data_IF_975756400381
#
_entry.id   IF_975756400381
#
_cell.length_a   1.000
_cell.length_b   1.000
_cell.length_c   1.000
_cell.angle_alpha   90.00
_cell.angle_beta   90.00
_cell.angle_gamma   90.00
#
_symmetry.space_group_name_H-M   'P 1'
#
loop_
_entity.id
_entity.type
_entity.pdbx_description
1 polymer ?
#
# COMPACT_ATOMS: atom_id res chain seq x y z
N UNK A 1 3.21 -9.04 -2.45
CA UNK A 1 3.05 -7.93 -2.25
C UNK A 1 3.40 -6.77 -2.82
N UNK A 2 3.25 -5.86 -3.26
CA UNK A 2 3.77 -4.52 -3.75
C UNK A 2 2.97 -3.26 -3.26
N UNK A 3 3.54 -2.61 -2.46
CA UNK A 3 3.18 -1.03 -1.98
C UNK A 3 3.88 0.16 -2.85
N UNK A 4 2.97 0.95 -2.61
CA UNK A 4 3.24 2.39 -3.40
C UNK A 4 3.08 3.40 -2.48
N UNK A 5 4.27 4.03 -2.40
CA UNK A 5 3.95 5.11 -1.20
C UNK A 5 4.95 6.40 -1.88
N UNK A 6 4.35 7.47 -1.33
CA UNK A 6 4.95 8.72 -2.14
C UNK A 6 6.37 9.28 -1.79
N UNK A 7 7.29 8.02 -2.48
CA UNK A 7 8.63 8.62 -2.90
C UNK A 7 9.36 8.67 -1.33
N UNK A 8 10.73 9.04 -1.41
CA UNK A 8 11.68 9.80 -0.37
C UNK A 8 12.00 11.10 -0.25
N UNK A 9 11.36 11.85 0.87
CA UNK A 9 11.56 13.21 1.51
C UNK A 9 12.99 13.05 1.91
N UNK A 10 13.13 12.28 2.84
CA UNK A 10 14.62 12.15 3.79
C UNK A 10 15.48 11.36 3.24
N UNK A 11 16.62 12.07 2.83
CA UNK A 11 17.37 11.18 2.14
C UNK A 11 18.80 11.25 2.92
N UNK A 12 19.99 10.34 3.29
CA UNK A 12 21.32 10.70 3.75
C UNK A 12 21.89 11.87 3.03
N UNK A 13 22.73 12.68 3.52
CA UNK A 13 23.94 13.28 2.87
C UNK A 13 24.63 12.03 1.84
N UNK A 14 25.05 12.84 1.05
CA UNK A 14 26.31 12.04 0.32
C UNK A 14 27.34 11.57 1.01
N UNK A 15 28.12 12.01 1.95
CA UNK A 15 29.09 11.87 2.92
C UNK A 15 28.65 10.55 3.61
N UNK A 16 27.50 10.55 4.08
CA UNK A 16 27.00 9.14 5.52
C UNK A 16 26.29 7.64 4.41
N UNK A 17 26.16 8.10 3.03
CA UNK A 17 26.12 6.92 1.89
C UNK A 17 27.22 5.94 2.05
N UNK A 18 28.23 6.11 2.05
CA UNK A 18 29.40 5.78 2.09
C UNK A 18 29.38 4.43 3.19
N UNK A 19 28.81 4.84 4.23
CA UNK A 19 28.95 4.14 5.62
C UNK A 19 27.59 3.26 5.21
N UNK A 20 27.81 1.46 4.07
CA UNK A 20 26.60 1.11 4.63
C UNK A 20 25.69 0.26 6.00
N UNK A 21 25.84 1.36 6.72
CA UNK A 21 25.16 1.49 8.05
C UNK A 21 23.80 0.86 8.20
N UNK A 22 23.02 -0.45 8.78
CA UNK A 22 21.98 -0.77 8.24
C UNK A 22 20.58 0.00 9.71
N UNK A 23 21.13 0.57 10.62
CA UNK A 23 20.74 1.65 11.27
C UNK A 23 20.30 2.39 10.87
N UNK A 24 21.55 3.75 10.11
CA UNK A 24 20.99 4.75 9.73
C UNK A 24 20.35 4.67 7.96
N UNK A 25 20.20 3.53 7.18
CA UNK A 25 19.26 3.20 6.04
C UNK A 25 18.25 2.97 6.84
N UNK A 26 17.94 2.38 8.16
CA UNK A 26 16.55 2.40 9.15
C UNK A 26 16.17 3.72 9.14
N UNK A 27 17.08 4.54 10.09
CA UNK A 27 16.21 5.31 10.41
C UNK A 27 15.84 6.69 9.22
N UNK A 28 16.34 6.44 7.95
CA UNK A 28 16.17 7.52 7.23
C UNK A 28 14.68 6.89 6.60
N UNK A 29 14.86 5.03 6.37
CA UNK A 29 13.74 4.53 5.49
C UNK A 29 12.10 4.60 7.19
N UNK A 30 12.37 4.63 7.67
CA UNK A 30 11.27 4.65 9.25
C UNK A 30 10.75 5.97 9.37
N UNK A 31 11.75 6.99 9.15
CA UNK A 31 11.31 8.48 8.80
C UNK A 31 10.73 9.32 8.13
N UNK A 32 10.73 8.05 6.75
CA UNK A 32 9.85 8.40 5.48
C UNK A 32 8.85 7.81 5.68
N UNK A 33 9.02 6.44 6.13
CA UNK A 33 7.67 5.93 6.30
C UNK A 33 6.70 6.52 7.24
N UNK A 34 7.02 7.10 8.34
CA UNK A 34 6.20 7.83 9.59
C UNK A 34 5.45 8.84 9.13
N UNK A 35 6.27 9.77 8.07
CA UNK A 35 5.53 10.82 6.89
C UNK A 35 4.52 11.15 6.58
N UNK A 36 5.26 9.83 5.17
CA UNK A 36 4.52 9.58 4.13
C UNK A 36 3.03 9.13 3.91
N UNK A 37 2.08 9.23 3.53
CA UNK A 37 1.25 8.41 3.30
C UNK A 37 0.91 7.46 2.52
N UNK A 38 0.31 6.40 2.54
CA UNK A 38 0.43 5.36 1.70
C UNK A 38 -0.75 5.60 -0.01
N UNK A 39 -0.91 5.32 -0.65
CA UNK A 39 -1.15 5.74 -1.66
C UNK A 39 -1.99 4.36 -2.85
N UNK A 40 -1.41 3.34 -2.79
CA UNK A 40 -2.42 1.99 -3.46
C UNK A 40 -1.30 1.20 -3.08
N UNK A 41 -2.05 -0.04 -2.58
CA UNK A 41 -1.62 -1.42 -2.69
C UNK A 41 -1.80 -2.19 -3.22
N UNK A 42 -1.31 -3.43 -4.00
CA UNK A 42 -1.17 -4.26 -4.89
C UNK A 42 -0.96 -5.56 -3.75
N UNK A 43 -1.95 -6.50 -3.63
CA UNK A 43 -1.96 -7.56 -2.68
C UNK A 43 -2.53 -8.79 -3.83
N UNK A 44 -1.54 -9.94 -4.04
CA UNK A 44 -1.83 -11.04 -4.52
C UNK A 44 -1.71 -11.95 -3.92
N UNK A 45 -2.94 -12.89 -3.59
CA UNK A 45 -2.80 -14.25 -2.81
C UNK A 45 -2.24 -15.28 -3.89
N UNK A 46 -1.46 -16.16 -3.26
CA UNK A 46 -1.25 -17.48 -4.03
C UNK A 46 -1.53 -18.75 -3.25
N UNK A 47 -1.80 -19.99 -3.35
CA UNK A 47 -1.30 -21.25 -3.18
C UNK A 47 -0.62 -21.56 -2.83
N UNK A 48 -0.15 -23.08 -2.16
CA UNK A 48 1.15 -23.54 -2.33
C UNK A 48 1.48 -23.74 -4.17
N UNK A 49 0.84 -23.72 -4.36
CA UNK A 49 1.23 -24.80 -6.05
C UNK A 49 1.38 -23.06 -6.50
N UNK A 50 1.44 -21.80 -6.17
CA UNK A 50 1.63 -20.21 -7.24
C UNK A 50 0.10 -20.60 -7.85
N UNK A 51 -0.86 -20.98 -7.84
CA UNK A 51 -2.23 -20.32 -8.30
C UNK A 51 -2.58 -19.16 -7.79
N UNK A 52 -3.49 -18.53 -9.06
CA UNK A 52 -4.35 -17.56 -8.08
C UNK A 52 -5.09 -17.62 -7.57
N UNK A 53 -6.22 -17.18 -6.69
CA UNK A 53 -7.74 -17.75 -6.35
C UNK A 53 -8.53 -17.40 -7.80
N UNK A 54 -9.41 -18.23 -8.40
CA UNK A 54 -10.25 -18.30 -9.16
C UNK A 54 -11.91 -18.21 -8.62
N UNK A 55 -12.26 -18.14 -7.28
CA UNK A 55 -13.52 -18.27 -6.67
C UNK A 55 -14.24 -19.04 -7.60
N UNK A 56 -14.02 -20.03 -7.89
CA UNK A 56 -14.79 -21.27 -8.77
C UNK A 56 -15.58 -19.86 -10.05
N UNK A 57 -14.48 -19.13 -10.29
CA UNK A 57 -15.10 -18.64 -12.43
C UNK A 57 -13.68 -18.92 -12.93
N UNK A 58 -13.93 -18.79 -14.36
CA UNK A 58 -12.63 -18.58 -15.51
C UNK A 58 -11.66 -17.45 -15.34
N UNK A 59 -11.97 -16.85 -13.81
CA UNK A 59 -10.92 -15.86 -13.99
C UNK A 59 -10.28 -15.83 -12.77
N UNK A 60 -8.54 -15.12 -12.64
CA UNK A 60 -8.02 -15.12 -11.44
C UNK A 60 -8.56 -13.56 -11.19
N UNK A 61 -7.90 -13.71 -9.75
CA UNK A 61 -8.02 -12.04 -9.24
C UNK A 61 -6.93 -11.64 -8.76
N UNK A 62 -6.55 -10.10 -8.67
CA UNK A 62 -5.30 -9.76 -8.08
C UNK A 62 -6.32 -8.81 -7.29
N UNK A 63 -5.36 -8.11 -6.31
CA UNK A 63 -6.35 -6.88 -5.97
C UNK A 63 -5.22 -5.68 -5.35
N UNK A 64 -5.77 -4.61 -6.09
CA UNK A 64 -5.35 -3.48 -6.20
C UNK A 64 -6.01 -1.77 -4.99
N UNK A 65 -5.71 -2.02 -3.70
CA UNK A 65 -6.51 -1.21 -2.92
C UNK A 65 -5.54 0.64 -3.12
N UNK A 66 -6.94 1.18 -3.37
CA UNK A 66 -6.87 2.67 -3.33
C UNK A 66 -7.09 3.67 -2.04
N UNK A 67 -6.05 4.26 -1.39
CA UNK A 67 -6.07 4.64 -0.04
C UNK A 67 -6.98 6.70 -0.31
N UNK A 68 -7.89 6.47 0.59
CA UNK A 68 -8.27 8.29 0.53
C UNK A 68 -7.47 9.03 1.36
N UNK A 69 -6.53 8.30 2.38
CA UNK A 69 -6.14 9.30 2.91
C UNK A 69 -4.69 10.38 2.10
N UNK A 70 -4.14 10.22 1.12
CA UNK A 70 -3.51 10.69 0.28
C UNK A 70 -4.26 11.98 0.11
N UNK A 71 -3.81 13.43 0.36
CA UNK A 71 -4.36 14.79 -0.09
C UNK A 71 -3.05 15.42 -0.39
N UNK A 72 -2.73 15.68 -1.72
CA UNK A 72 -2.05 16.69 -2.56
C UNK A 72 -2.07 18.20 -2.14
N UNK A 73 -3.08 18.21 -1.43
CA UNK A 73 -2.87 19.69 -1.68
C UNK A 73 -2.58 20.11 0.20
N UNK A 74 -2.84 19.49 1.56
CA UNK A 74 -2.29 19.07 2.69
C UNK A 74 -0.83 18.81 3.16
N UNK A 75 -0.09 18.12 2.47
CA UNK A 75 1.45 17.09 2.10
C UNK A 75 2.21 18.06 2.06
N UNK A 76 3.67 17.88 2.27
CA UNK A 76 5.23 18.65 1.86
C UNK A 76 5.53 17.58 0.86
N UNK A 77 5.07 17.60 -0.11
CA UNK A 77 5.45 16.36 -1.12
C UNK A 77 6.53 17.24 -2.05
N UNK A 78 7.61 16.51 -1.82
CA UNK A 78 8.12 17.10 -2.99
C UNK A 78 7.97 17.07 -4.54
N UNK A 79 8.13 18.37 -5.52
CA UNK A 79 7.96 18.20 -6.57
C UNK A 79 7.77 17.19 -7.70
N UNK A 80 8.97 16.56 -7.79
CA UNK A 80 9.20 15.47 -8.12
C UNK A 80 8.59 14.24 -8.24
N UNK A 81 7.88 14.10 -6.86
CA UNK A 81 7.10 13.01 -6.50
C UNK A 81 5.94 13.28 -6.94
N UNK A 82 5.39 14.19 -7.18
CA UNK A 82 4.01 14.90 -7.23
C UNK A 82 4.00 14.46 -9.18
N UNK A 83 4.65 15.07 -9.69
CA UNK A 83 5.05 14.33 -10.92
C UNK A 83 5.34 13.21 -11.60
N UNK A 84 6.07 12.30 -10.47
CA UNK A 84 6.02 10.92 -10.98
C UNK A 84 4.62 10.07 -9.79
N UNK A 85 3.95 10.60 -9.49
CA UNK A 85 2.54 9.84 -9.48
C UNK A 85 1.68 10.39 -10.06
N UNK A 86 1.81 11.47 -10.98
CA UNK A 86 0.70 11.65 -12.18
C UNK A 86 1.21 11.35 -13.17
N UNK A 87 2.59 10.57 -13.18
CA UNK A 87 2.57 9.46 -14.61
C UNK A 87 2.76 8.21 -14.47
N UNK A 88 1.64 7.97 -12.78
CA UNK A 88 1.52 6.42 -13.00
C UNK A 88 0.16 6.20 -13.24
N UNK A 89 -0.80 7.61 -13.34
CA UNK A 89 -2.10 7.42 -13.95
C UNK A 89 -2.81 7.20 -12.54
N UNK A 90 -2.84 7.75 -11.70
CA UNK A 90 -3.35 7.66 -9.99
C UNK A 90 -4.39 8.75 -10.12
N UNK A 91 -5.59 8.69 -9.88
CA UNK A 91 -6.47 9.46 -9.81
C UNK A 91 -7.38 9.74 -8.32
N UNK A 92 -6.12 10.86 -8.05
CA UNK A 92 -6.16 10.87 -6.54
C UNK A 92 -7.66 11.87 -6.32
N UNK A 93 -8.48 12.31 -7.46
CA UNK A 93 -9.74 12.95 -6.57
C UNK A 93 -10.53 11.68 -7.08
N UNK A 94 -11.11 10.64 -7.75
CA UNK A 94 -11.41 9.29 -7.20
C UNK A 94 -10.97 8.65 -6.02
N UNK A 95 -9.96 8.33 -5.76
CA UNK A 95 -9.37 7.83 -4.09
C UNK A 95 -9.50 8.94 -3.17
N UNK A 96 -9.61 10.05 -3.08
CA UNK A 96 -10.35 11.38 -1.69
C UNK A 96 -11.45 10.80 -2.06
N UNK A 97 -12.77 10.39 -2.80
CA UNK A 97 -14.05 10.36 -2.86
C UNK A 97 -14.27 8.91 -2.35
N UNK A 98 -13.84 8.01 -2.95
CA UNK A 98 -13.81 6.52 -2.77
C UNK A 98 -13.09 5.32 -2.51
N UNK A 99 -11.85 6.08 -2.57
CA UNK A 99 -10.85 5.42 -1.25
C UNK A 99 -11.17 4.73 -0.22
N UNK A 100 -9.88 3.80 0.19
CA UNK A 100 -10.43 3.35 0.99
C UNK A 100 -9.65 3.86 2.80
N UNK A 101 -10.09 3.88 3.81
CA UNK A 101 -9.65 4.22 4.59
C UNK A 101 -8.51 3.37 5.24
N UNK A 102 -7.16 3.59 5.16
CA UNK A 102 -6.03 2.52 5.83
C UNK A 102 -6.00 1.96 7.35
N UNK A 103 -6.60 3.17 7.97
CA UNK A 103 -6.68 2.71 9.16
C UNK A 103 -7.99 1.28 9.12
N UNK A 104 -9.16 1.58 8.78
CA UNK A 104 -10.19 0.61 8.68
C UNK A 104 -9.65 -1.09 7.68
N UNK A 105 -8.91 -0.55 6.76
CA UNK A 105 -7.92 -1.64 6.10
C UNK A 105 -7.26 -2.48 6.94
N UNK A 106 -6.52 -1.87 7.83
CA UNK A 106 -5.12 -2.67 8.71
C UNK A 106 -6.54 -3.18 9.69
N UNK A 107 -7.34 -2.47 10.04
CA UNK A 107 -8.49 -3.23 10.90
C UNK A 107 -8.84 -4.67 10.45
N UNK A 108 -9.03 -4.59 9.19
CA UNK A 108 -9.89 -5.57 8.26
C UNK A 108 -8.73 -6.73 7.79
N UNK A 109 -7.32 -6.34 7.36
CA UNK A 109 -6.52 -7.24 7.66
C UNK A 109 -6.24 -8.07 8.73
N UNK A 110 -6.45 -7.37 9.68
CA UNK A 110 -6.46 -8.24 10.79
C UNK A 110 -7.24 -9.03 11.33
N UNK A 111 -8.86 -8.92 11.24
CA UNK A 111 -9.73 -9.33 11.09
C UNK A 111 -9.94 -10.75 10.43
N UNK A 112 -9.69 -10.60 9.29
CA UNK A 112 -9.68 -11.19 8.55
C UNK A 112 -8.18 -12.63 8.50
N UNK A 113 -7.16 -12.54 9.57
CA UNK A 113 -5.92 -13.09 9.62
C UNK A 113 -4.92 -12.86 8.49
N UNK A 114 -5.08 -12.32 8.15
CA UNK A 114 -4.19 -12.38 6.83
C UNK A 114 -2.32 -11.31 7.14
N UNK A 115 -3.06 -11.19 8.71
CA UNK A 115 -1.52 -10.58 9.65
C UNK A 115 -1.74 -11.26 10.64
N UNK A 116 -0.69 -11.68 11.07
CA UNK A 116 -0.37 -12.08 12.70
C UNK A 116 -1.90 -13.74 12.36
N UNK A 117 -0.64 -14.49 11.88
CA UNK A 117 -1.67 -16.02 11.98
C UNK A 117 -1.47 -17.01 12.92
N UNK A 118 -1.99 -16.32 13.87
CA UNK A 118 -1.79 -17.10 15.32
C UNK A 118 -3.02 -17.94 15.56
N UNK A 119 -4.48 -17.69 14.65
CA UNK A 119 -5.64 -18.71 14.72
C UNK A 119 -6.00 -19.18 13.45
N UNK A 120 -5.32 -19.40 12.40
CA UNK A 120 -5.74 -20.00 10.88
C UNK A 120 -6.97 -19.19 10.21
N UNK A 121 -6.18 -19.07 9.13
CA UNK A 121 -7.51 -18.03 7.67
C UNK A 121 -8.56 -18.25 8.26
N UNK A 122 -9.10 -17.16 8.71
CA UNK A 122 -10.87 -17.47 8.52
C UNK A 122 -11.58 -17.59 7.40
N UNK A 123 -12.47 -17.53 6.47
CA UNK A 123 -12.78 -17.80 5.46
C UNK A 123 -13.44 -16.31 5.09
N UNK A 124 -12.64 -15.62 4.05
CA UNK A 124 -12.87 -14.27 3.31
C UNK A 124 -14.21 -14.29 2.71
N UNK A 125 -15.31 -14.25 3.41
CA UNK A 125 -16.30 -14.23 2.20
C UNK A 125 -16.57 -12.16 2.03
N UNK A 126 -16.31 -11.66 0.87
CA UNK A 126 -15.73 -10.72 0.27
C UNK A 126 -17.50 -9.72 0.02
N UNK A 127 -18.33 -10.19 0.79
CA UNK A 127 -19.11 -9.17 0.42
C UNK A 127 -19.55 -7.93 0.45
N UNK A 128 -18.46 -7.49 1.38
CA UNK A 128 -18.46 -6.48 1.58
C UNK A 128 -17.79 -4.81 0.30
N UNK A 129 -16.63 -5.72 -0.07
CA UNK A 129 -15.54 -5.67 -1.14
C UNK A 129 -16.68 -4.95 -2.47
N UNK A 130 -18.09 -5.35 -2.47
CA UNK A 130 -18.64 -5.32 -4.18
C UNK A 130 -19.24 -3.98 -3.96
N UNK A 131 -18.50 -3.31 -3.72
CA UNK A 131 -18.82 -1.78 -4.82
C UNK A 131 -17.59 -1.67 -5.78
N UNK A 132 -18.82 -1.72 -7.21
CA UNK A 132 -18.48 -1.47 -7.84
C UNK A 132 -16.98 -0.91 -8.89
N UNK A 133 -17.00 -2.11 -10.19
CA UNK A 133 -16.48 -1.58 -11.24
C UNK A 133 -17.30 -0.61 -11.99
#
# INVERSE_FOLDING_TARGET
MNTEFSGTIFKPSKQVTCEDNPVINYYYMKSNVDTLQIIQLALSLLDAYSNLPDFDSPFCYVWEFNFKDFNINQGHYANALIELLKRQQIDFEKNKEKGIDSKDFAKKLWDYGLVFNCYGLKSIYLDYFSWRL
#
